data_IF_140922850445
#
_entry.id   IF_140922850445
#
_cell.length_a   1.000
_cell.length_b   1.000
_cell.length_c   1.000
_cell.angle_alpha   90.00
_cell.angle_beta   90.00
_cell.angle_gamma   90.00
#
_symmetry.space_group_name_H-M   'P 1'
#
loop_
_entity.id
_entity.type
_entity.pdbx_description
1 polymer ?
#
# COMPACT_ATOMS: atom_id res chain seq x y z
N UNK A 1 8.44 30.79 -8.22
CA UNK A 1 6.83 30.40 -7.61
C UNK A 1 6.50 29.54 -7.79
N UNK A 2 7.15 28.42 -7.61
CA UNK A 2 6.94 27.21 -7.24
C UNK A 2 6.85 26.50 -5.80
N UNK A 3 7.71 26.66 -4.81
CA UNK A 3 7.22 26.41 -3.48
C UNK A 3 5.65 26.57 -2.87
N UNK A 4 5.51 27.74 -3.77
CA UNK A 4 4.22 28.34 -3.10
C UNK A 4 2.76 27.43 -3.84
N UNK A 5 3.27 26.16 -4.73
CA UNK A 5 2.19 25.74 -5.42
C UNK A 5 2.34 24.35 -4.95
N UNK A 6 3.33 23.86 -4.44
CA UNK A 6 3.34 22.88 -3.69
C UNK A 6 3.03 22.72 -2.57
N UNK A 7 3.10 23.38 -1.29
CA UNK A 7 2.48 23.93 -0.32
C UNK A 7 1.07 24.00 -0.27
N UNK A 8 0.30 24.34 -1.41
CA UNK A 8 -0.94 24.21 -1.44
C UNK A 8 -1.55 23.01 -1.95
N UNK A 9 -1.06 22.23 -2.74
CA UNK A 9 -1.28 21.03 -3.27
C UNK A 9 -1.11 20.08 -2.28
N UNK A 10 0.12 20.33 -0.72
CA UNK A 10 0.09 19.31 0.08
C UNK A 10 -0.66 19.45 1.18
N UNK A 11 -1.41 21.10 1.31
CA UNK A 11 -2.42 21.24 2.14
C UNK A 11 -3.78 20.67 1.39
N UNK A 12 -4.04 20.48 0.46
CA UNK A 12 -5.35 20.24 -0.38
C UNK A 12 -4.95 18.25 -0.18
N UNK A 13 -4.14 17.84 -0.18
CA UNK A 13 -3.83 16.55 -0.38
C UNK A 13 -4.19 16.24 1.55
N UNK A 14 -3.61 17.01 2.33
CA UNK A 14 -4.22 16.80 3.83
C UNK A 14 -5.43 17.00 4.08
N UNK A 15 -6.17 17.69 3.77
CA UNK A 15 -7.45 18.38 3.48
C UNK A 15 -8.03 16.75 3.37
N UNK A 16 -7.82 16.66 1.86
CA UNK A 16 -8.46 15.33 1.58
C UNK A 16 -8.58 14.04 1.73
N UNK A 17 -7.43 13.66 2.57
CA UNK A 17 -7.41 12.08 3.27
C UNK A 17 -7.94 12.31 4.81
N UNK A 18 -8.11 13.77 5.23
CA UNK A 18 -8.93 13.95 6.69
C UNK A 18 -10.70 13.91 6.33
N UNK A 19 -11.15 14.22 4.93
CA UNK A 19 -12.43 14.08 4.96
C UNK A 19 -12.47 12.72 4.41
N UNK A 20 -11.69 11.91 3.58
CA UNK A 20 -11.48 10.53 2.97
C UNK A 20 -11.51 9.77 4.46
N UNK A 21 -11.04 9.87 5.36
CA UNK A 21 -10.87 9.15 6.95
C UNK A 21 -11.63 9.01 7.40
N UNK A 22 -12.70 10.57 7.71
CA UNK A 22 -13.61 10.72 8.23
C UNK A 22 -14.98 9.89 7.72
N UNK A 23 -15.30 10.51 6.35
CA UNK A 23 -16.28 10.45 5.95
C UNK A 23 -16.21 8.90 4.86
N UNK A 24 -15.24 8.80 4.16
CA UNK A 24 -15.25 7.55 3.41
C UNK A 24 -15.11 7.99 1.76
N UNK A 25 -14.83 7.98 1.10
CA UNK A 25 -14.44 7.81 -0.42
C UNK A 25 -16.17 8.05 -0.73
N UNK A 26 -17.00 7.14 -0.76
CA UNK A 26 -18.59 7.03 -1.31
C UNK A 26 -19.28 8.61 -0.96
N UNK A 27 -18.97 9.14 0.18
CA UNK A 27 -19.84 10.16 0.80
C UNK A 27 -18.84 11.43 0.78
N UNK A 28 -17.54 11.42 0.04
CA UNK A 28 -16.34 12.81 0.65
C UNK A 28 -17.13 13.39 -0.58
N UNK A 29 -17.24 14.77 -0.86
CA UNK A 29 -17.41 15.94 -2.25
C UNK A 29 -16.11 16.71 -2.48
N UNK A 30 -16.02 17.31 -3.28
CA UNK A 30 -15.05 18.08 -3.59
C UNK A 30 -14.96 19.24 -2.81
N UNK A 31 -16.71 19.55 -2.05
CA UNK A 31 -17.09 20.77 -1.60
C UNK A 31 -16.39 20.32 -0.35
N UNK A 32 -16.53 19.25 0.37
CA UNK A 32 -16.63 18.90 1.92
C UNK A 32 -14.21 18.96 2.01
N UNK A 33 -14.01 18.93 0.61
CA UNK A 33 -12.60 19.17 0.69
C UNK A 33 -12.22 20.47 0.75
N UNK A 34 -12.87 21.20 -0.20
CA UNK A 34 -12.43 22.57 -0.17
C UNK A 34 -12.78 23.32 0.82
N UNK A 35 -14.15 23.43 1.67
CA UNK A 35 -14.23 23.70 2.43
C UNK A 35 -13.01 23.29 3.80
N UNK A 36 -12.46 22.02 4.29
CA UNK A 36 -12.06 21.82 4.54
C UNK A 36 -10.03 22.27 4.53
N UNK A 37 -9.78 22.73 3.36
CA UNK A 37 -9.05 23.22 2.48
C UNK A 37 -8.94 24.63 2.39
N UNK A 38 -10.21 25.65 2.98
CA UNK A 38 -10.14 27.07 2.66
C UNK A 38 -9.95 27.48 1.50
N UNK A 39 -10.73 26.55 0.23
CA UNK A 39 -10.48 27.18 -0.86
C UNK A 39 -11.95 26.60 -1.35
N UNK A 40 -12.11 27.23 -2.75
CA UNK A 40 -13.34 26.79 -3.11
C UNK A 40 -13.10 25.70 -4.39
N UNK A 41 -14.01 24.87 -5.07
CA UNK A 41 -14.41 24.20 -6.00
C UNK A 41 -13.29 24.30 -7.17
N UNK A 42 -13.31 25.58 -7.11
CA UNK A 42 -12.69 25.44 -9.03
C UNK A 42 -11.54 26.39 -8.74
N UNK A 43 -10.89 26.41 -7.28
CA UNK A 43 -9.77 26.21 -7.19
C UNK A 43 -8.77 25.21 -6.68
N UNK A 44 -9.44 23.81 -6.23
CA UNK A 44 -9.33 22.24 -6.20
C UNK A 44 -9.07 22.03 -7.94
N UNK A 45 -9.82 22.38 -8.66
CA UNK A 45 -9.72 21.84 -10.12
C UNK A 45 -8.40 22.20 -10.71
N UNK A 46 -7.80 23.38 -10.20
CA UNK A 46 -6.88 23.48 -10.59
C UNK A 46 -5.43 22.98 -10.44
N UNK A 47 -5.16 21.80 -9.43
CA UNK A 47 -4.78 21.33 -8.62
C UNK A 47 -4.82 19.69 -9.27
N UNK A 48 -6.29 19.58 -9.19
CA UNK A 48 -6.65 17.78 -9.11
C UNK A 48 -7.61 17.86 -10.57
N UNK A 49 -7.72 16.95 -10.94
CA UNK A 49 -8.52 17.09 -12.31
C UNK A 49 -9.79 16.59 -12.16
N UNK A 50 -10.25 15.43 -11.27
CA UNK A 50 -11.29 15.06 -10.27
C UNK A 50 -11.53 14.44 -8.82
N UNK A 51 -12.39 13.85 -8.47
CA UNK A 51 -12.19 13.48 -6.97
C UNK A 51 -11.55 12.55 -7.31
N UNK A 52 -11.55 11.56 -7.87
CA UNK A 52 -11.12 9.98 -8.36
C UNK A 52 -9.24 10.10 -8.39
N UNK A 53 -8.70 11.27 -9.30
CA UNK A 53 -7.33 11.49 -9.19
C UNK A 53 -7.01 12.23 -7.66
N UNK A 54 -7.69 13.13 -7.25
CA UNK A 54 -6.96 13.70 -5.69
C UNK A 54 -6.89 12.12 -5.01
N UNK A 55 -8.11 11.41 -4.82
CA UNK A 55 -8.04 10.27 -4.00
C UNK A 55 -6.95 9.11 -4.20
N UNK A 56 -7.14 8.94 -5.49
CA UNK A 56 -5.44 7.94 -5.97
C UNK A 56 -4.14 9.05 -5.40
N UNK A 57 -4.08 9.71 -5.22
CA UNK A 57 -2.96 10.70 -4.63
C UNK A 57 -2.74 10.98 -2.94
N UNK A 58 -3.54 10.87 -2.64
CA UNK A 58 -3.83 10.80 -0.91
C UNK A 58 -3.58 9.32 -1.15
N UNK A 59 -4.43 8.48 -1.48
CA UNK A 59 -3.64 6.49 -1.06
C UNK A 59 -2.02 6.29 -1.40
N UNK A 60 -1.70 7.03 -2.79
CA UNK A 60 0.15 6.81 -2.90
C UNK A 60 0.62 7.80 -1.60
N UNK A 61 0.52 8.92 -1.16
CA UNK A 61 1.19 9.59 0.15
C UNK A 61 0.58 8.79 1.34
N UNK A 62 -0.35 8.18 1.28
CA UNK A 62 -0.41 7.11 2.83
C UNK A 62 0.49 6.22 2.81
N UNK A 63 0.09 5.50 1.21
CA UNK A 63 1.37 4.30 1.02
C UNK A 63 2.77 4.14 1.39
N UNK A 64 3.29 5.54 0.82
CA UNK A 64 4.37 5.51 1.30
C UNK A 64 5.04 6.30 2.68
N UNK A 65 3.75 6.45 3.32
CA UNK A 65 4.25 6.82 4.61
C UNK A 65 3.73 6.09 5.26
N UNK A 66 3.19 4.91 4.72
CA UNK A 66 2.90 3.70 6.03
C UNK A 66 4.08 2.55 5.86
N UNK A 67 4.37 2.46 4.62
CA UNK A 67 5.77 1.32 3.66
C UNK A 67 6.85 2.10 4.16
N UNK A 68 6.69 3.23 4.58
CA UNK A 68 8.26 3.90 5.16
C UNK A 68 8.42 3.26 6.78
N UNK A 69 7.16 3.68 7.29
CA UNK A 69 7.09 3.37 8.49
C UNK A 69 7.48 2.32 8.84
N UNK A 70 6.92 1.13 8.70
CA UNK A 70 7.24 -0.38 8.43
C UNK A 70 8.35 -0.89 7.97
N UNK A 71 8.72 -0.23 7.37
CA UNK A 71 10.57 -0.77 7.11
C UNK A 71 11.43 -0.01 8.03
N UNK A 72 11.01 0.93 9.12
CA UNK A 72 11.37 1.63 10.03
C UNK A 72 11.58 0.07 11.25
N UNK A 73 9.92 -0.25 11.36
CA UNK A 73 9.83 -1.20 12.21
C UNK A 73 10.39 -2.42 12.39
N UNK A 74 10.64 -2.64 11.15
CA UNK A 74 11.17 -4.03 11.09
C UNK A 74 12.55 -4.61 11.13
N UNK A 75 13.16 -3.03 11.02
CA UNK A 75 14.92 -2.52 11.42
C UNK A 75 15.56 -3.43 12.54
N UNK A 76 15.01 -3.65 13.48
CA UNK A 76 15.16 -3.89 14.86
C UNK A 76 14.94 -5.54 14.91
N UNK A 77 14.67 -5.91 14.40
CA UNK A 77 14.62 -7.43 14.33
C UNK A 77 15.75 -7.80 13.33
N UNK A 78 16.63 -9.35 14.41
CA UNK A 78 17.83 -9.90 14.21
C UNK A 78 17.48 -10.23 13.21
N UNK A 79 17.03 -11.22 12.19
CA UNK A 79 17.21 -11.87 11.32
C UNK A 79 16.49 -11.26 10.32
N UNK A 80 16.81 -11.56 8.73
CA UNK A 80 16.60 -11.24 7.79
C UNK A 80 14.94 -11.79 7.53
N UNK A 81 15.00 -12.98 7.98
CA UNK A 81 13.61 -13.97 7.66
C UNK A 81 12.66 -13.20 8.06
N UNK A 82 13.08 -12.86 9.80
CA UNK A 82 12.20 -12.20 10.24
C UNK A 82 11.28 -10.81 9.98
N UNK A 83 12.43 -10.34 9.42
CA UNK A 83 12.41 -8.86 8.72
C UNK A 83 11.27 -9.01 7.02
N UNK A 84 11.54 -9.74 6.61
CA UNK A 84 10.78 -9.84 5.48
C UNK A 84 9.75 -10.41 6.00
N UNK A 85 9.37 -11.23 6.90
CA UNK A 85 7.89 -12.00 7.20
C UNK A 85 7.12 -10.67 7.82
N UNK A 86 7.70 -10.11 8.52
CA UNK A 86 7.36 -8.91 9.60
C UNK A 86 6.56 -7.63 8.00
N UNK A 87 7.81 -7.44 7.45
CA UNK A 87 7.22 -6.51 6.53
C UNK A 87 5.94 -6.75 5.28
N UNK A 88 6.17 -8.01 4.95
CA UNK A 88 5.04 -8.42 3.85
C UNK A 88 3.69 -8.70 4.22
N UNK A 89 3.86 -9.11 5.43
CA UNK A 89 2.65 -9.07 6.69
C UNK A 89 2.17 -7.97 7.09
N UNK A 90 3.03 -7.20 7.59
CA UNK A 90 2.48 -5.50 7.73
C UNK A 90 1.84 -4.82 6.43
N UNK A 91 2.62 -4.77 5.11
CA UNK A 91 1.98 -4.80 4.24
C UNK A 91 0.35 -5.38 3.81
N UNK A 92 0.07 -6.29 4.54
CA UNK A 92 -1.47 -6.50 4.65
C UNK A 92 -2.38 -5.66 5.57
N UNK A 93 -1.75 -5.24 6.14
CA UNK A 93 -2.57 -4.28 7.03
C UNK A 93 -2.35 -3.08 6.40
N UNK A 94 -2.07 -2.35 5.59
CA UNK A 94 -1.79 -1.47 5.15
C UNK A 94 -3.41 -0.95 4.16
N UNK A 95 -3.40 -2.61 3.13
CA UNK A 95 -4.65 -2.67 2.27
C UNK A 95 -6.05 -2.71 2.93
N UNK A 96 -5.77 -3.55 3.78
CA UNK A 96 -6.61 -3.37 4.91
C UNK A 96 -7.52 -1.62 5.73
N UNK A 97 -6.22 -1.48 5.75
CA UNK A 97 -6.57 -0.34 6.64
C UNK A 97 -7.08 1.06 5.50
N UNK A 98 -6.18 1.28 4.60
CA UNK A 98 -5.83 2.49 3.40
C UNK A 98 -7.78 2.00 2.74
N UNK A 99 -7.92 0.60 2.41
CA UNK A 99 -9.16 0.55 1.33
C UNK A 99 -10.38 0.32 2.02
N UNK A 100 -10.27 -0.17 3.47
CA UNK A 100 -11.36 0.11 4.50
C UNK A 100 -11.46 1.32 4.98
N UNK A 101 -10.76 2.08 5.26
CA UNK A 101 -11.08 3.19 5.80
C UNK A 101 -11.52 3.96 5.07
N UNK A 102 -11.79 4.43 3.98
CA UNK A 102 -12.06 4.78 3.31
C UNK A 102 -13.37 4.65 2.36
N UNK A 103 -13.69 3.67 3.57
CA UNK A 103 -15.34 3.05 2.93
C UNK A 103 -15.48 2.35 1.51
N UNK A 104 -14.55 1.97 1.16
CA UNK A 104 -14.63 2.33 -0.57
C UNK A 104 -15.77 0.86 -0.91
N UNK A 105 -16.43 1.03 -1.62
CA UNK A 105 -17.53 0.38 -2.42
C UNK A 105 -16.99 -0.91 -3.14
N UNK A 106 -17.23 -2.09 -3.21
CA UNK A 106 -16.38 -3.38 -4.40
C UNK A 106 -16.35 -2.41 -5.50
N UNK A 107 -17.53 -1.54 -6.06
CA UNK A 107 -17.72 -1.33 -7.34
C UNK A 107 -16.90 -0.07 -7.64
N UNK A 108 -16.59 1.08 -6.22
CA UNK A 108 -15.54 1.63 -6.77
C UNK A 108 -14.20 1.46 -6.80
N UNK A 109 -14.17 0.25 -5.61
CA UNK A 109 -12.50 -0.21 -5.72
C UNK A 109 -12.26 -0.79 -7.35
N UNK A 110 -13.34 -0.79 -8.17
CA UNK A 110 -13.28 -1.66 -9.24
C UNK A 110 -12.89 -0.73 -10.50
N UNK A 111 -13.79 0.56 -10.41
CA UNK A 111 -13.74 1.82 -11.44
C UNK A 111 -12.26 2.48 -11.05
N UNK A 112 -11.59 2.29 -9.68
CA UNK A 112 -10.36 3.35 -9.45
C UNK A 112 -9.06 1.94 -9.67
N UNK A 113 -9.45 0.92 -9.62
CA UNK A 113 -8.45 -0.01 -9.92
C UNK A 113 -7.26 0.43 -10.34
N UNK A 114 -7.62 0.69 -11.72
CA UNK A 114 -6.72 1.07 -13.30
C UNK A 114 -5.74 2.51 -12.63
N UNK A 115 -6.65 3.50 -12.12
CA UNK A 115 -5.96 4.13 -11.29
C UNK A 115 -4.77 3.99 -10.59
N UNK A 116 -4.81 2.56 -10.03
CA UNK A 116 -4.35 2.90 -8.79
C UNK A 116 -2.48 1.77 -9.63
N UNK A 117 -2.89 1.69 -11.09
CA UNK A 117 -1.59 0.67 -11.34
C UNK A 117 -0.24 1.70 -11.12
N UNK A 118 -0.53 3.14 -11.51
CA UNK A 118 0.74 4.33 -11.63
C UNK A 118 1.09 4.27 -9.83
N UNK A 119 0.08 3.99 -8.49
CA UNK A 119 0.28 3.81 -7.34
C UNK A 119 1.48 2.91 -6.90
N UNK A 120 0.78 1.87 -7.84
CA UNK A 120 1.30 0.15 -7.22
C UNK A 120 3.04 0.25 -7.89
N UNK A 121 3.11 0.81 -9.07
CA UNK A 121 4.66 1.18 -9.90
C UNK A 121 5.02 1.54 -9.07
N UNK A 122 4.94 2.73 -8.81
CA UNK A 122 5.64 3.83 -7.89
C UNK A 122 6.32 3.18 -6.39
N UNK A 123 5.53 2.85 -5.69
CA UNK A 123 5.80 2.04 -5.05
C UNK A 123 6.68 0.29 -4.49
N UNK A 124 6.28 -0.01 -5.77
CA UNK A 124 6.89 -1.63 -5.85
C UNK A 124 8.50 -1.02 -6.11
N UNK A 125 8.55 -0.26 -6.70
CA UNK A 125 10.72 -0.22 -7.08
C UNK A 125 10.98 0.35 -5.38
N UNK A 126 10.09 0.69 -4.51
CA UNK A 126 11.33 1.11 -3.41
C UNK A 126 11.04 0.10 -2.60
N UNK A 127 9.99 -1.13 -2.54
CA UNK A 127 9.70 -1.97 -2.05
C UNK A 127 10.83 -2.70 -2.34
N UNK A 128 11.04 -3.59 -3.35
CA UNK A 128 11.77 -4.68 -4.41
C UNK A 128 13.81 -3.94 -3.64
N UNK A 129 13.75 -2.50 -3.74
CA UNK A 129 15.05 -2.29 -3.16
C UNK A 129 15.00 -2.90 -1.79
N UNK A 130 14.05 -2.46 -0.89
CA UNK A 130 14.10 -2.34 0.19
C UNK A 130 14.55 -4.08 1.05
N UNK A 131 13.20 -4.84 0.13
CA UNK A 131 13.51 -6.51 0.12
C UNK A 131 14.68 -7.13 -0.33
N UNK A 132 15.32 -6.45 -1.28
CA UNK A 132 16.78 -6.73 -1.88
C UNK A 132 17.81 -6.62 -0.66
N UNK A 133 17.83 -5.56 -0.13
CA UNK A 133 18.73 -5.22 0.83
C UNK A 133 18.65 -5.93 1.85
N UNK A 134 17.57 -6.47 2.68
CA UNK A 134 16.90 -7.61 3.45
C UNK A 134 17.93 -9.14 3.33
N UNK A 135 17.48 -9.57 1.57
CA UNK A 135 17.92 -10.40 1.55
C UNK A 135 19.62 -10.54 1.63
N UNK A 136 20.24 -9.37 0.88
CA UNK A 136 21.31 -9.19 0.74
C UNK A 136 22.12 -9.83 1.99
N UNK A 137 21.80 -8.73 3.56
CA UNK A 137 21.92 -9.20 4.67
C UNK A 137 21.68 -10.53 5.28
N UNK A 138 20.73 -11.57 5.03
CA UNK A 138 20.56 -12.30 5.32
C UNK A 138 21.87 -13.67 4.45
N UNK A 139 21.94 -13.22 3.22
CA UNK A 139 23.73 -13.65 2.37
C UNK A 139 24.17 -13.46 3.40
N UNK A 140 24.49 -12.06 3.76
CA UNK A 140 25.69 -11.67 4.44
C UNK A 140 26.29 -12.46 5.70
N UNK A 141 25.24 -13.08 6.28
CA UNK A 141 25.20 -13.37 7.84
C UNK A 141 25.25 -14.46 7.82
N UNK A 142 24.94 -15.57 6.77
CA UNK A 142 24.84 -16.70 6.47
C UNK A 142 23.79 -17.34 6.88
N UNK A 143 22.49 -16.76 6.46
CA UNK A 143 21.44 -17.30 6.84
C UNK A 143 20.92 -17.78 5.63
N UNK A 144 20.96 -17.22 4.75
CA UNK A 144 20.73 -18.22 2.96
C UNK A 144 21.93 -18.36 2.28
N UNK A 145 21.76 -19.33 1.37
CA UNK A 145 23.08 -20.40 1.25
C UNK A 145 23.17 -19.41 0.14
N UNK A 146 22.90 -19.48 -0.82
CA UNK A 146 22.92 -18.37 -2.47
C UNK A 146 22.01 -18.31 -2.89
N UNK A 147 21.31 -16.86 -2.84
CA UNK A 147 20.40 -16.40 -3.67
C UNK A 147 20.59 -14.98 -5.00
N UNK A 148 19.52 -14.88 -5.64
CA UNK A 148 19.78 -13.73 -6.20
C UNK A 148 18.72 -12.36 -5.39
N UNK A 149 19.32 -11.31 -4.90
CA UNK A 149 18.20 -11.10 -3.99
C UNK A 149 17.16 -10.27 -4.45
N UNK A 150 17.61 -9.78 -5.54
CA UNK A 150 16.46 -8.65 -6.55
C UNK A 150 15.54 -9.35 -7.16
N UNK A 151 16.04 -11.51 -7.50
CA UNK A 151 15.15 -11.57 -7.91
C UNK A 151 13.83 -12.73 -7.01
N UNK A 152 15.04 -12.41 -6.34
CA UNK A 152 14.14 -13.33 -4.98
C UNK A 152 13.11 -12.58 -4.31
N UNK A 153 13.25 -11.21 -4.42
CA UNK A 153 12.32 -10.28 -3.65
C UNK A 153 11.37 -10.19 -4.50
N UNK A 154 11.44 -10.06 -5.89
CA UNK A 154 10.48 -9.82 -6.79
C UNK A 154 9.54 -11.12 -6.91
N UNK A 155 9.84 -11.98 -6.48
CA UNK A 155 9.20 -13.23 -6.79
C UNK A 155 8.53 -13.66 -5.29
N UNK A 156 9.30 -12.69 -4.04
CA UNK A 156 8.46 -12.71 -2.83
C UNK A 156 7.32 -11.75 -2.92
N UNK A 157 7.48 -10.72 -3.28
CA UNK A 157 6.19 -9.57 -3.55
C UNK A 157 5.11 -10.25 -4.35
N UNK A 158 5.46 -11.16 -5.53
CA UNK A 158 4.30 -11.35 -6.48
C UNK A 158 3.84 -12.95 -5.81
N UNK A 159 4.29 -13.24 -5.24
CA UNK A 159 3.48 -13.96 -4.25
C UNK A 159 2.40 -13.73 -3.21
N UNK A 160 3.22 -12.24 -2.37
CA UNK A 160 1.96 -11.91 -2.02
C UNK A 160 1.02 -11.10 -2.20
N UNK A 161 1.17 -10.67 -3.44
CA UNK A 161 0.53 -9.95 -4.44
C UNK A 161 -0.41 -10.62 -4.60
N UNK A 162 -0.60 -11.82 -5.38
CA UNK A 162 -1.16 -12.89 -5.84
C UNK A 162 -2.03 -13.77 -4.61
N UNK A 163 -1.70 -14.01 -3.36
CA UNK A 163 -2.28 -14.16 -2.22
C UNK A 163 -3.87 -13.19 -1.80
N UNK A 164 -2.92 -11.56 -2.04
CA UNK A 164 -3.90 -10.71 -1.55
C UNK A 164 -5.08 -10.69 -2.71
N UNK A 165 -4.81 -10.53 -4.00
CA UNK A 165 -5.66 -10.66 -4.85
C UNK A 165 -6.41 -11.93 -5.54
N UNK A 166 -6.17 -12.80 -4.98
CA UNK A 166 -7.18 -13.91 -4.96
C UNK A 166 -7.94 -13.69 -3.96
N UNK A 167 -7.86 -13.14 -2.80
CA UNK A 167 -8.85 -12.49 -1.72
C UNK A 167 -9.95 -11.99 -2.05
N UNK A 168 -9.32 -10.99 -3.11
CA UNK A 168 -10.32 -9.82 -3.23
C UNK A 168 -11.09 -10.24 -4.50
N UNK A 169 -10.44 -10.97 -5.22
CA UNK A 169 -11.31 -11.73 -6.37
C UNK A 169 -12.16 -12.69 -5.86
N UNK A 170 -12.26 -13.41 -4.59
CA UNK A 170 -12.74 -13.90 -3.82
C UNK A 170 -14.17 -13.28 -3.51
N UNK A 171 -14.00 -12.57 -2.75
CA UNK A 171 -14.84 -11.61 -1.65
C UNK A 171 -15.45 -11.15 -3.17
N UNK A 172 -15.32 -10.67 -4.19
CA UNK A 172 -16.11 -10.30 -5.69
C UNK A 172 -17.00 -11.19 -5.86
N UNK A 173 -16.65 -12.41 -6.58
CA UNK A 173 -16.98 -13.40 -7.04
C UNK A 173 -18.09 -14.24 -5.91
N UNK A 174 -18.11 -13.94 -4.93
CA UNK A 174 -18.76 -14.19 -3.48
C UNK A 174 -20.27 -12.90 -3.30
N UNK A 175 -19.97 -12.07 -3.71
CA UNK A 175 -20.87 -10.80 -3.38
C UNK A 175 -20.60 -9.90 -1.64
N UNK A 176 -19.56 -9.96 -1.44
CA UNK A 176 -19.61 -9.92 0.13
C UNK A 176 -19.08 -8.05 -0.07
N UNK A 177 -19.22 -7.91 1.09
CA UNK A 177 -19.73 -6.16 1.49
C UNK A 177 -18.10 -5.96 1.29
N UNK A 178 -16.99 -6.79 1.55
CA UNK A 178 -15.80 -6.47 2.24
C UNK A 178 -14.83 -7.75 2.05
N UNK A 179 -13.21 -7.32 1.87
CA UNK A 179 -12.87 -8.36 1.74
C UNK A 179 -12.26 -8.76 3.42
N UNK A 180 -12.22 -10.08 3.41
CA UNK A 180 -12.22 -10.54 4.65
C UNK A 180 -10.14 -10.94 4.91
N UNK A 181 -9.43 -10.63 5.35
CA UNK A 181 -7.55 -10.45 5.29
C UNK A 181 -7.32 -11.23 6.08
N UNK A 182 -8.11 -11.82 7.64
CA UNK A 182 -7.82 -12.82 8.48
C UNK A 182 -6.84 -13.56 7.66
N UNK A 183 -7.89 -14.61 6.93
CA UNK A 183 -7.08 -15.63 6.07
C UNK A 183 -5.99 -15.64 5.83
N UNK A 184 -6.00 -14.45 4.83
CA UNK A 184 -5.22 -13.41 3.80
C UNK A 184 -3.78 -13.48 4.44
N UNK A 185 -4.17 -13.26 5.66
CA UNK A 185 -2.47 -12.82 6.59
C UNK A 185 -2.17 -14.61 6.93
N UNK A 186 -3.09 -15.60 7.19
CA UNK A 186 -2.43 -16.79 7.70
C UNK A 186 -1.80 -17.50 7.10
N UNK A 187 -2.76 -17.48 5.45
CA UNK A 187 -1.84 -18.02 4.34
C UNK A 187 -0.71 -17.53 3.47
N UNK A 188 -0.77 -15.99 3.85
CA UNK A 188 0.69 -15.53 3.64
C UNK A 188 1.66 -15.42 4.84
N UNK A 189 1.44 -15.93 5.61
CA UNK A 189 3.18 -16.45 6.99
C UNK A 189 3.12 -17.51 6.81
N UNK A 190 2.41 -18.66 6.33
CA UNK A 190 2.64 -19.66 6.09
C UNK A 190 3.42 -19.79 4.44
N UNK A 191 2.94 -19.33 3.53
CA UNK A 191 3.39 -19.32 2.64
C UNK A 191 4.74 -18.70 2.56
N UNK A 192 5.12 -17.53 3.54
CA UNK A 192 6.79 -16.83 2.95
C UNK A 192 6.97 -17.77 3.82
N UNK A 193 6.71 -18.32 5.19
CA UNK A 193 7.79 -19.19 6.23
C UNK A 193 8.49 -20.73 5.48
N UNK A 194 7.60 -20.98 4.80
CA UNK A 194 7.55 -22.15 3.44
C UNK A 194 8.76 -21.86 3.11
N UNK A 195 8.54 -20.94 2.16
CA UNK A 195 9.94 -20.46 1.20
C UNK A 195 11.01 -20.26 1.36
N UNK A 196 11.13 -19.18 2.80
CA UNK A 196 12.51 -18.50 3.06
C UNK A 196 12.99 -19.79 3.77
N UNK A 197 12.15 -20.91 4.84
CA UNK A 197 12.34 -21.97 4.96
C UNK A 197 13.76 -23.05 4.05
N UNK A 198 12.70 -22.69 2.68
CA UNK A 198 13.37 -23.94 1.36
C UNK A 198 14.61 -22.69 1.37
N UNK A 199 14.87 -21.47 1.43
CA UNK A 199 16.01 -20.99 1.50
C UNK A 199 17.24 -21.09 2.29
N UNK A 200 16.77 -21.39 3.58
CA UNK A 200 18.07 -21.30 4.44
C UNK A 200 18.67 -22.63 4.21
N UNK A 201 20.02 -22.87 4.87
CA UNK A 201 20.95 -23.82 4.94
C UNK A 201 20.79 -24.68 5.65
#
# INVERSE_FOLDING_TARGET
MSAKKDDKRDAILQAAAQCFSRFGYDKTTLQDIGDAAKLNKASLYYYFRNKEDLFVQVVLLEAERYLGALQEQVQPLMRATDKIVAYLTGRLEYYRQVLNLHQLSIENLQRLEPMFDDVYQAVRGQELAFLGELLSEGVTDREFLKLQPERTADALLTVADGIKHEAVQRARTRFAHEVDYAPVQEKLTYTLTLLLNGLKK
#
